data_IF_888314291390
#
_entry.id   IF_888314291390
#
_cell.length_a   1.000
_cell.length_b   1.000
_cell.length_c   1.000
_cell.angle_alpha   90.00
_cell.angle_beta   90.00
_cell.angle_gamma   90.00
#
_symmetry.space_group_name_H-M   'P 1'
#
loop_
_entity.id
_entity.type
_entity.pdbx_description
1 polymer ?
#
# COMPACT_ATOMS: atom_id res chain seq x y z
N UNK A 1 38.47 -8.54 -6.31
CA UNK A 1 37.33 -8.50 -7.40
C UNK A 1 35.50 -9.00 -7.59
N UNK A 2 35.15 -9.12 -6.68
CA UNK A 2 33.72 -9.77 -6.16
C UNK A 2 32.35 -8.12 -6.53
N UNK A 3 32.83 -7.50 -6.46
CA UNK A 3 31.67 -6.56 -6.16
C UNK A 3 31.47 -5.37 -6.98
N UNK A 4 32.08 -5.44 -8.36
CA UNK A 4 31.49 -4.60 -9.34
C UNK A 4 29.94 -5.12 -10.27
N UNK A 5 29.29 -3.92 -9.97
CA UNK A 5 28.22 -3.60 -11.00
C UNK A 5 28.31 -3.38 -12.13
N UNK A 6 28.34 -4.12 -13.84
CA UNK A 6 28.96 -3.20 -15.11
C UNK A 6 27.68 -2.91 -15.44
N UNK A 7 27.58 -1.52 -15.71
CA UNK A 7 26.51 -0.67 -16.15
C UNK A 7 26.53 -0.53 -17.65
N UNK A 8 25.69 -1.51 -18.65
CA UNK A 8 25.64 -1.14 -19.79
C UNK A 8 24.94 -0.03 -20.64
N UNK A 9 26.11 0.60 -21.15
CA UNK A 9 25.77 1.60 -22.10
C UNK A 9 25.21 1.49 -23.36
N UNK A 10 24.24 1.96 -23.69
CA UNK A 10 23.26 1.13 -24.89
C UNK A 10 23.18 2.42 -25.93
N UNK A 11 23.24 2.38 -27.13
CA UNK A 11 22.60 3.47 -28.12
C UNK A 11 21.23 4.32 -27.78
N UNK A 12 21.39 5.57 -27.59
CA UNK A 12 20.31 5.99 -27.56
C UNK A 12 18.69 5.68 -28.39
N UNK A 13 18.97 5.52 -29.96
CA UNK A 13 18.25 4.56 -30.45
C UNK A 13 17.49 3.71 -29.48
N UNK A 14 18.41 3.01 -29.91
CA UNK A 14 18.05 1.38 -28.52
C UNK A 14 17.40 1.78 -27.15
N UNK A 15 17.49 2.68 -26.63
CA UNK A 15 16.97 3.09 -25.49
C UNK A 15 15.50 3.77 -25.63
N UNK A 16 15.49 4.37 -26.41
CA UNK A 16 13.92 4.36 -27.34
C UNK A 16 12.94 3.35 -27.39
N UNK A 17 13.69 2.44 -28.35
CA UNK A 17 12.95 1.27 -28.50
C UNK A 17 12.44 0.53 -27.49
N UNK A 18 13.21 0.32 -26.33
CA UNK A 18 13.12 -0.57 -25.44
C UNK A 18 12.29 0.11 -24.18
N UNK A 19 12.53 1.44 -24.23
CA UNK A 19 11.71 2.32 -23.09
C UNK A 19 10.17 2.49 -23.47
N UNK A 20 9.73 1.90 -25.28
CA UNK A 20 8.58 1.85 -25.57
C UNK A 20 8.00 0.58 -25.39
N UNK A 21 8.85 -0.58 -25.83
CA UNK A 21 8.83 -1.79 -25.60
C UNK A 21 7.98 -1.53 -23.79
N UNK A 22 8.84 -1.49 -22.59
CA UNK A 22 8.74 -1.05 -21.37
C UNK A 22 7.27 -0.51 -20.98
N UNK A 23 7.20 0.87 -21.45
CA UNK A 23 5.65 1.01 -21.32
C UNK A 23 4.38 -0.09 -21.58
N UNK A 24 4.78 -0.09 -22.99
CA UNK A 24 3.66 -1.15 -23.24
C UNK A 24 3.66 -2.30 -22.40
N UNK A 25 4.90 -3.06 -22.02
CA UNK A 25 4.84 -4.51 -21.56
C UNK A 25 3.93 -4.19 -19.81
N UNK A 26 4.73 -2.68 -19.23
CA UNK A 26 3.76 -2.37 -17.97
C UNK A 26 2.34 -1.92 -17.78
N UNK A 27 1.82 -1.86 -18.87
CA UNK A 27 -0.01 -1.74 -18.95
C UNK A 27 0.01 -3.54 -18.54
N UNK A 28 0.07 -4.51 -18.92
CA UNK A 28 -0.03 -5.72 -18.68
C UNK A 28 0.27 -7.05 -17.43
N UNK A 29 1.82 -5.82 -17.06
CA UNK A 29 2.41 -6.60 -15.94
C UNK A 29 1.37 -6.73 -15.04
N UNK A 30 0.70 -6.15 -14.20
CA UNK A 30 -0.32 -6.10 -13.21
C UNK A 30 -1.09 -7.51 -13.54
N UNK A 31 -1.56 -7.99 -14.48
CA UNK A 31 -2.48 -8.99 -14.53
C UNK A 31 -2.28 -10.24 -14.78
N UNK A 32 -0.28 -10.58 -15.49
CA UNK A 32 0.61 -11.87 -15.08
C UNK A 32 1.73 -12.01 -14.15
N UNK A 33 1.36 -10.67 -13.50
CA UNK A 33 2.41 -11.46 -12.54
C UNK A 33 1.78 -11.34 -10.93
N UNK A 34 1.93 -12.39 -10.15
CA UNK A 34 1.44 -12.45 -8.97
C UNK A 34 1.29 -11.39 -7.85
N UNK A 35 0.62 -11.20 -7.17
CA UNK A 35 0.05 -10.06 -6.21
C UNK A 35 1.24 -10.06 -5.31
N UNK A 36 2.23 -11.34 -4.85
CA UNK A 36 2.68 -11.61 -3.76
C UNK A 36 4.16 -10.83 -4.48
N UNK A 37 4.57 -10.28 -5.76
CA UNK A 37 5.91 -9.92 -6.37
C UNK A 37 5.51 -8.15 -6.07
N UNK A 38 6.03 -7.15 -4.91
CA UNK A 38 6.03 -5.86 -5.13
C UNK A 38 7.14 -5.02 -5.52
N UNK A 39 8.14 -5.64 -6.32
CA UNK A 39 8.90 -4.97 -6.71
C UNK A 39 8.34 -4.54 -8.35
N UNK A 40 8.82 -3.08 -8.60
CA UNK A 40 8.51 -2.58 -10.26
C UNK A 40 7.41 -2.40 -10.56
N UNK A 41 6.11 -3.19 -9.86
CA UNK A 41 4.37 -3.01 -10.35
C UNK A 41 4.37 -1.62 -10.02
N UNK A 42 3.33 -1.19 -10.75
CA UNK A 42 2.72 0.17 -9.88
C UNK A 42 1.99 0.27 -8.99
N UNK A 43 1.90 1.18 -8.09
CA UNK A 43 1.30 1.23 -6.81
C UNK A 43 1.23 0.25 -5.78
N UNK A 44 2.28 -0.77 -5.71
CA UNK A 44 2.60 -1.01 -4.42
C UNK A 44 4.48 -0.44 -4.25
N UNK A 45 3.87 -0.10 -2.72
CA UNK A 45 4.90 0.70 -1.55
C UNK A 45 6.10 -0.98 -1.13
N UNK A 46 6.78 -0.66 -1.17
CA UNK A 46 7.86 -1.37 -0.52
C UNK A 46 7.78 -1.63 0.95
N UNK A 47 7.24 -0.69 2.17
CA UNK A 47 6.70 -0.43 3.20
C UNK A 47 5.51 -1.43 3.36
N UNK A 48 4.54 -1.74 2.00
CA UNK A 48 3.68 -2.98 2.50
C UNK A 48 3.79 -4.39 2.43
N UNK A 49 5.71 -4.79 1.65
CA UNK A 49 6.44 -5.76 1.74
C UNK A 49 7.02 -5.99 3.36
N UNK A 50 7.18 -4.77 3.86
CA UNK A 50 8.54 -5.04 4.91
C UNK A 50 6.99 -5.16 6.13
N UNK A 51 5.74 -4.70 6.31
CA UNK A 51 4.30 -4.74 6.82
C UNK A 51 3.94 -6.03 6.88
N UNK A 52 4.14 -6.90 5.73
CA UNK A 52 3.94 -8.54 5.68
C UNK A 52 4.73 -9.24 6.73
N UNK A 53 6.06 -8.73 6.15
CA UNK A 53 7.32 -9.42 6.82
C UNK A 53 7.38 -9.59 8.30
N UNK A 54 7.79 -8.82 8.89
CA UNK A 54 6.94 -7.71 10.34
C UNK A 54 5.99 -8.76 10.71
N UNK A 55 5.26 -9.18 10.03
CA UNK A 55 4.16 -9.85 10.88
C UNK A 55 4.24 -11.40 10.64
N UNK A 56 4.86 -11.67 9.73
CA UNK A 56 4.81 -13.39 9.31
C UNK A 56 6.54 -13.71 10.71
N UNK A 57 7.26 -12.49 10.86
CA UNK A 57 7.94 -12.72 11.61
C UNK A 57 7.65 -12.84 13.05
N UNK A 58 6.73 -12.02 13.80
CA UNK A 58 6.12 -11.58 14.85
C UNK A 58 5.22 -13.00 14.91
N UNK A 59 4.33 -13.54 14.12
CA UNK A 59 3.60 -14.94 14.05
C UNK A 59 4.88 -16.32 14.33
N UNK A 60 5.63 -16.13 13.80
CA UNK A 60 6.91 -16.96 14.31
C UNK A 60 7.57 -16.63 15.59
N UNK A 61 7.67 -15.71 16.23
CA UNK A 61 8.07 -15.44 17.31
C UNK A 61 6.91 -15.57 18.52
N UNK A 62 5.70 -15.60 18.53
CA UNK A 62 5.09 -15.82 19.28
C UNK A 62 4.30 -17.52 19.00
N UNK A 63 4.23 -18.34 18.15
CA UNK A 63 4.26 -20.18 18.21
C UNK A 63 5.57 -20.50 18.80
N UNK A 64 5.43 -20.43 20.16
CA UNK A 64 6.49 -20.60 21.32
C UNK A 64 6.60 -22.10 21.61
N UNK A 65 5.00 -22.67 21.16
CA UNK A 65 4.32 -24.27 21.48
C UNK A 65 3.50 -24.87 20.04
N UNK A 66 3.74 -25.92 20.41
CA UNK A 66 3.45 -26.79 19.12
C UNK A 66 4.37 -28.17 18.41
N UNK A 67 3.60 -28.87 17.76
CA UNK A 67 4.58 -29.77 17.14
C UNK A 67 5.22 -29.72 15.82
N UNK A 68 3.89 -28.69 15.12
CA UNK A 68 4.76 -28.04 13.90
C UNK A 68 5.27 -26.40 14.05
N UNK A 69 6.22 -26.45 13.83
CA UNK A 69 7.83 -25.40 13.56
C UNK A 69 7.25 -24.37 12.45
N UNK A 70 7.31 -23.13 12.18
CA UNK A 70 7.42 -22.45 11.43
C UNK A 70 8.75 -21.61 11.12
N UNK A 71 8.99 -21.71 9.56
CA UNK A 71 10.24 -21.42 9.43
C UNK A 71 9.86 -19.93 8.59
N UNK A 72 10.84 -19.14 8.16
CA UNK A 72 11.11 -18.38 6.95
C UNK A 72 12.19 -18.59 6.62
N UNK A 73 12.13 -18.97 5.00
CA UNK A 73 13.34 -18.89 4.26
C UNK A 73 13.52 -18.32 3.18
N UNK A 74 14.94 -17.44 3.09
CA UNK A 74 15.46 -15.85 2.92
C UNK A 74 16.11 -16.70 1.64
N UNK A 75 15.49 -16.32 0.30
CA UNK A 75 16.41 -16.43 -1.00
C UNK A 75 16.82 -15.34 -1.25
N UNK A 76 18.04 -15.43 -2.23
CA UNK A 76 19.09 -14.43 -2.74
C UNK A 76 19.42 -14.67 -3.85
N UNK A 77 19.61 -14.13 -5.13
CA UNK A 77 19.48 -14.43 -6.43
C UNK A 77 21.04 -14.15 -6.60
N UNK A 78 22.09 -14.48 -6.71
CA UNK A 78 23.68 -14.54 -6.95
C UNK A 78 23.73 -13.65 -8.59
N UNK A 79 24.10 -12.54 -8.75
CA UNK A 79 24.02 -11.79 -10.29
C UNK A 79 22.64 -11.96 -10.77
N UNK A 80 21.88 -12.03 -10.43
CA UNK A 80 20.11 -12.14 -10.38
C UNK A 80 20.00 -11.67 -12.59
N UNK A 81 20.06 -10.33 -12.73
CA UNK A 81 20.68 -9.84 -13.90
C UNK A 81 21.09 -11.28 -15.10
N UNK A 82 22.62 -11.14 -14.75
CA UNK A 82 23.80 -11.64 -15.80
C UNK A 82 23.44 -13.31 -16.14
N UNK A 83 22.77 -13.55 -14.76
CA UNK A 83 22.25 -15.38 -15.11
C UNK A 83 20.81 -15.91 -15.37
N UNK A 84 20.45 -14.73 -15.88
CA UNK A 84 18.89 -15.06 -16.76
C UNK A 84 19.07 -15.71 -17.99
N UNK A 85 18.87 -17.03 -17.89
CA UNK A 85 18.88 -17.92 -19.13
C UNK A 85 17.87 -17.41 -20.32
N UNK A 86 17.98 -17.14 -21.39
CA UNK A 86 17.26 -16.60 -22.66
C UNK A 86 16.47 -17.79 -22.99
N UNK A 87 16.60 -18.63 -23.33
CA UNK A 87 15.34 -19.99 -23.63
C UNK A 87 14.60 -19.93 -22.64
N UNK A 88 14.73 -19.69 -21.22
CA UNK A 88 13.61 -19.80 -20.18
C UNK A 88 12.99 -18.91 -20.30
N UNK A 89 13.33 -17.26 -20.19
CA UNK A 89 12.64 -16.40 -20.82
C UNK A 89 11.83 -16.33 -21.79
N UNK A 90 12.02 -16.94 -22.42
CA UNK A 90 11.54 -17.05 -24.25
C UNK A 90 10.41 -18.06 -23.86
N UNK A 91 10.46 -19.04 -23.41
CA UNK A 91 9.18 -19.95 -22.94
C UNK A 91 8.61 -19.62 -22.04
N UNK A 92 9.03 -18.74 -20.92
CA UNK A 92 8.00 -18.02 -20.40
C UNK A 92 6.90 -17.27 -20.57
N UNK A 93 7.64 -16.41 -21.22
CA UNK A 93 6.68 -15.60 -21.84
C UNK A 93 5.82 -16.31 -23.17
N UNK A 94 5.99 -17.42 -23.89
CA UNK A 94 5.12 -17.98 -24.41
C UNK A 94 3.78 -18.73 -23.77
N UNK A 95 4.84 -19.46 -22.34
CA UNK A 95 3.84 -19.76 -21.48
C UNK A 95 2.52 -18.76 -20.98
N UNK A 96 2.75 -17.73 -21.25
CA UNK A 96 2.44 -16.45 -20.30
C UNK A 96 1.02 -15.70 -21.66
N UNK A 97 1.08 -16.49 -23.00
CA UNK A 97 0.23 -16.54 -24.05
C UNK A 97 0.59 -14.78 -24.32
N UNK A 98 2.06 -14.30 -24.43
CA UNK A 98 2.34 -13.43 -25.13
C UNK A 98 2.36 -13.60 -27.01
N UNK A 99 1.87 -12.84 -27.58
CA UNK A 99 2.10 -13.13 -29.11
C UNK A 99 3.34 -13.19 -29.98
N UNK A 100 3.98 -14.43 -30.78
CA UNK A 100 4.90 -14.94 -31.31
C UNK A 100 5.58 -13.37 -31.20
N UNK A 101 5.32 -12.65 -32.39
CA UNK A 101 5.60 -11.16 -32.73
C UNK A 101 6.58 -10.44 -31.90
N UNK A 102 5.69 -10.41 -30.79
CA UNK A 102 5.72 -9.45 -29.40
C UNK A 102 7.06 -10.41 -28.68
N UNK A 103 6.98 -11.40 -28.87
CA UNK A 103 8.25 -12.52 -28.24
C UNK A 103 9.82 -12.30 -29.34
N UNK A 104 9.87 -12.27 -30.27
CA UNK A 104 10.59 -12.00 -31.23
C UNK A 104 11.18 -10.52 -31.01
N UNK A 105 10.25 -9.65 -30.89
CA UNK A 105 10.88 -8.15 -30.90
C UNK A 105 11.91 -8.36 -29.56
N UNK A 106 11.11 -8.93 -28.43
CA UNK A 106 11.98 -8.74 -27.17
C UNK A 106 13.21 -9.46 -27.13
N UNK A 107 13.02 -10.67 -27.85
CA UNK A 107 14.70 -11.61 -27.86
C UNK A 107 15.13 -10.92 -29.27
N UNK A 108 14.94 -10.33 -29.75
CA UNK A 108 15.60 -9.76 -30.37
C UNK A 108 16.39 -8.28 -29.87
N UNK A 109 15.41 -7.61 -28.85
CA UNK A 109 16.41 -6.96 -28.07
C UNK A 109 17.04 -7.76 -27.10
N UNK A 110 17.38 -8.51 -26.45
CA UNK A 110 18.18 -9.69 -25.59
C UNK A 110 19.40 -9.96 -26.32
N UNK A 111 19.32 -10.86 -27.33
CA UNK A 111 20.12 -11.46 -27.84
C UNK A 111 21.00 -10.93 -28.69
N UNK A 112 20.12 -9.75 -29.45
CA UNK A 112 21.03 -8.87 -30.48
C UNK A 112 22.10 -7.85 -30.04
N UNK A 113 23.28 -8.43 -28.87
CA UNK A 113 23.78 -7.54 -28.67
C UNK A 113 25.56 -7.76 -28.38
N UNK A 114 26.61 -6.79 -28.92
CA UNK A 114 27.94 -7.10 -28.66
C UNK A 114 28.16 -6.05 -27.45
N UNK A 115 28.94 -6.87 -26.66
CA UNK A 115 29.62 -6.26 -25.54
C UNK A 115 31.26 -5.38 -25.89
N UNK A 116 31.74 -4.49 -25.68
CA UNK A 116 32.97 -4.02 -25.36
C UNK A 116 32.99 -3.50 -24.11
N UNK A 117 34.47 -3.84 -23.11
CA UNK A 117 34.53 -3.08 -21.78
C UNK A 117 35.38 -2.56 -22.14
N UNK A 118 35.00 -0.58 -21.05
CA UNK A 118 35.33 0.44 -21.09
C UNK A 118 35.77 0.01 -19.74
N UNK A 119 37.26 0.33 -19.80
CA UNK A 119 37.65 0.45 -18.58
C UNK A 119 39.24 1.31 -18.48
N UNK A 120 39.11 2.71 -17.37
CA UNK A 120 40.00 3.63 -17.22
C UNK A 120 40.37 4.26 -18.59
N UNK A 121 39.61 4.47 -19.32
CA UNK A 121 39.54 5.88 -20.46
C UNK A 121 39.98 4.74 -21.39
N UNK A 122 40.40 3.75 -21.44
CA UNK A 122 40.42 2.58 -22.80
C UNK A 122 39.31 1.38 -23.38
N UNK A 123 39.02 1.70 -24.40
CA UNK A 123 37.77 0.42 -24.64
C UNK A 123 39.03 -0.57 -25.28
N UNK A 124 38.46 -1.78 -24.69
CA UNK A 124 39.42 -2.93 -25.00
C UNK A 124 38.81 -3.47 -26.68
N UNK A 125 39.72 -3.76 -27.54
CA UNK A 125 39.77 -3.93 -28.62
C UNK A 125 38.40 -4.90 -28.94
N UNK A 126 38.58 -5.89 -28.40
CA UNK A 126 37.82 -7.34 -28.65
C UNK A 126 36.21 -7.01 -28.10
N UNK A 127 35.74 -7.39 -28.85
CA UNK A 127 34.22 -7.30 -28.58
C UNK A 127 33.66 -8.98 -28.65
N UNK A 128 32.45 -9.32 -27.54
CA UNK A 128 32.06 -10.57 -26.89
C UNK A 128 30.61 -10.12 -27.18
N UNK A 129 29.97 -11.96 -27.08
CA UNK A 129 28.60 -11.63 -27.65
C UNK A 129 28.02 -12.48 -26.24
N UNK A 130 26.97 -11.67 -25.21
CA UNK A 130 27.22 -12.65 -24.19
C UNK A 130 25.72 -14.08 -25.07
N UNK A 131 25.75 -14.93 -23.68
CA UNK A 131 25.02 -15.87 -24.16
C UNK A 131 23.66 -16.19 -23.23
N UNK A 132 23.82 -15.22 -21.96
CA UNK A 132 22.61 -15.39 -21.25
C UNK A 132 22.66 -14.02 -20.39
N UNK A 133 21.96 -13.73 -19.60
CA UNK A 133 21.35 -12.29 -19.13
C UNK A 133 20.79 -10.91 -19.68
N UNK A 134 20.83 -10.43 -18.28
CA UNK A 134 19.41 -8.92 -19.09
C UNK A 134 20.52 -7.77 -18.77
N UNK A 135 20.67 -6.85 -19.88
CA UNK A 135 21.00 -5.42 -19.45
C UNK A 135 21.28 -4.38 -18.34
N UNK A 136 22.39 -4.27 -17.09
CA UNK A 136 21.38 -3.61 -16.13
C UNK A 136 21.87 -2.04 -16.67
N UNK A 137 20.84 -1.52 -16.24
CA UNK A 137 20.73 0.14 -16.51
C UNK A 137 19.45 -0.17 -17.94
N UNK A 138 19.28 -0.99 -18.63
CA UNK A 138 18.24 -0.66 -19.62
C UNK A 138 16.54 -0.68 -18.94
N UNK A 139 15.50 0.10 -19.46
CA UNK A 139 14.62 0.12 -19.05
C UNK A 139 13.86 -0.92 -19.02
N UNK A 140 13.45 -1.99 -19.89
CA UNK A 140 13.11 -3.64 -19.89
C UNK A 140 13.66 -4.19 -19.35
N UNK A 141 14.74 -3.91 -18.86
CA UNK A 141 15.00 -5.55 -17.82
C UNK A 141 14.66 -5.67 -16.96
N UNK A 142 14.23 -4.92 -16.06
CA UNK A 142 13.47 -5.32 -14.38
C UNK A 142 12.63 -5.86 -14.93
N UNK A 143 11.39 -5.47 -16.04
CA UNK A 143 10.49 -5.97 -16.24
C UNK A 143 10.42 -7.85 -16.74
N UNK A 144 11.52 -7.92 -17.79
CA UNK A 144 11.76 -9.08 -18.19
C UNK A 144 12.39 -10.12 -17.13
N UNK A 145 12.94 -9.59 -15.96
CA UNK A 145 13.03 -10.14 -14.94
C UNK A 145 11.93 -10.60 -14.05
N UNK A 146 10.94 -9.81 -13.87
CA UNK A 146 9.49 -9.83 -13.06
C UNK A 146 9.10 -11.15 -13.80
N UNK A 147 9.21 -11.09 -14.91
CA UNK A 147 8.36 -12.40 -15.74
C UNK A 147 9.24 -13.86 -15.45
N UNK A 148 10.47 -13.92 -15.45
CA UNK A 148 11.59 -14.75 -15.09
C UNK A 148 11.06 -15.15 -13.91
N UNK A 149 10.82 -14.09 -12.35
CA UNK A 149 10.33 -14.63 -11.11
C UNK A 149 9.02 -15.03 -10.77
N UNK A 150 8.30 -15.15 -11.71
CA UNK A 150 6.94 -15.16 -11.87
C UNK A 150 7.18 -17.03 -11.95
N UNK A 151 8.18 -17.54 -13.00
CA UNK A 151 8.26 -18.90 -13.07
C UNK A 151 8.61 -19.39 -11.59
N UNK A 152 9.24 -18.80 -10.66
CA UNK A 152 9.01 -19.30 -9.17
C UNK A 152 7.72 -19.46 -8.70
N UNK A 153 6.80 -17.87 -8.53
CA UNK A 153 6.07 -17.74 -7.93
C UNK A 153 4.70 -18.65 -8.12
N UNK A 154 4.62 -19.32 -9.53
CA UNK A 154 3.74 -20.15 -9.74
C UNK A 154 4.04 -21.85 -9.55
N UNK A 155 5.31 -22.10 -9.22
CA UNK A 155 5.45 -22.94 -8.76
C UNK A 155 5.38 -23.65 -6.96
N UNK A 156 5.83 -22.28 -6.29
CA UNK A 156 5.19 -22.51 -5.24
C UNK A 156 3.69 -22.16 -4.72
N UNK A 157 3.08 -21.77 -5.90
CA UNK A 157 1.62 -21.20 -5.60
C UNK A 157 0.95 -22.80 -5.85
N UNK A 158 1.52 -23.71 -7.10
CA UNK A 158 1.30 -25.49 -7.84
C UNK A 158 1.87 -26.23 -5.96
N UNK A 159 3.08 -25.72 -5.80
CA UNK A 159 3.52 -26.98 -4.64
C UNK A 159 2.29 -26.65 -3.08
N UNK A 160 2.12 -25.29 -3.03
CA UNK A 160 1.01 -25.09 -1.72
C UNK A 160 -0.27 -25.40 -2.43
N UNK A 161 -0.82 -25.47 -3.55
CA UNK A 161 -2.16 -25.95 -4.16
C UNK A 161 -2.22 -27.46 -3.97
N UNK A 162 -1.32 -28.19 -4.10
CA UNK A 162 -0.86 -29.69 -4.02
C UNK A 162 -0.83 -30.46 -1.97
N UNK A 163 -0.48 -29.15 -1.32
CA UNK A 163 -0.22 -29.26 0.01
C UNK A 163 1.01 -29.82 0.35
N UNK A 164 1.83 -29.95 -0.61
CA UNK A 164 3.32 -29.55 -0.40
C UNK A 164 4.30 -28.76 0.53
N UNK A 165 3.48 -27.59 0.38
CA UNK A 165 3.83 -26.28 1.18
C UNK A 165 2.53 -25.82 1.90
N UNK A 166 2.86 -25.24 3.16
CA UNK A 166 1.79 -24.66 3.64
C UNK A 166 2.24 -23.42 4.09
N UNK A 167 1.92 -22.34 3.72
CA UNK A 167 2.15 -20.83 3.58
C UNK A 167 1.88 -20.05 5.22
N UNK A 168 2.30 -19.34 6.00
CA UNK A 168 1.85 -19.13 7.57
C UNK A 168 0.59 -18.36 6.82
N UNK A 169 -0.27 -18.81 7.90
CA UNK A 169 -2.06 -17.90 8.04
C UNK A 169 -1.94 -17.04 9.17
N UNK A 170 -2.50 -16.25 8.84
CA UNK A 170 -2.90 -15.02 9.83
C UNK A 170 -3.10 -15.67 11.44
N UNK A 171 -3.09 -15.72 12.54
CA UNK A 171 -3.84 -15.84 13.76
C UNK A 171 -4.32 -14.68 14.15
N UNK A 172 -5.54 -14.65 14.85
CA UNK A 172 -6.07 -13.93 15.53
C UNK A 172 -5.25 -13.40 16.90
N UNK A 173 -4.85 -11.92 16.78
CA UNK A 173 -3.76 -11.38 17.39
C UNK A 173 -2.47 -10.62 16.23
N UNK A 174 -3.30 -9.67 15.74
CA UNK A 174 -1.99 -9.41 14.52
C UNK A 174 -1.13 -8.41 15.90
N UNK A 175 0.26 -8.06 15.23
CA UNK A 175 0.95 -7.50 15.80
C UNK A 175 0.53 -5.84 16.37
N UNK A 176 1.26 -5.97 17.47
CA UNK A 176 0.75 -4.61 18.33
C UNK A 176 0.98 -3.59 16.66
N UNK A 177 2.21 -3.46 15.97
CA UNK A 177 2.38 -2.72 14.62
C UNK A 177 0.96 -3.00 14.09
N UNK A 178 0.72 -3.53 13.39
CA UNK A 178 -0.29 -3.77 12.69
C UNK A 178 -1.59 -3.48 13.35
N UNK A 179 -2.18 -3.41 14.57
CA UNK A 179 -3.01 -2.99 15.61
C UNK A 179 -3.19 -1.24 15.37
N UNK A 180 -1.45 -0.99 15.84
CA UNK A 180 -1.46 0.60 15.93
C UNK A 180 -1.75 1.33 14.53
N UNK A 181 -1.36 0.61 13.15
CA UNK A 181 -1.40 1.20 11.73
C UNK A 181 -3.38 0.87 11.96
N UNK A 182 -4.17 0.07 11.84
CA UNK A 182 -5.67 -0.03 12.42
C UNK A 182 -5.86 0.99 12.78
N UNK A 183 -5.87 1.25 14.44
CA UNK A 183 -6.26 2.14 15.10
C UNK A 183 -5.84 3.50 15.06
N UNK A 184 -4.50 3.49 14.52
CA UNK A 184 -4.23 4.84 13.64
C UNK A 184 -4.92 5.46 12.23
N UNK A 185 -5.60 4.53 11.30
CA UNK A 185 -6.15 4.16 10.30
C UNK A 185 -7.49 5.08 9.99
N UNK A 186 -8.05 4.75 11.12
CA UNK A 186 -9.58 5.93 11.57
C UNK A 186 -8.95 7.44 11.89
N UNK A 187 -7.70 7.52 12.27
CA UNK A 187 -7.50 8.87 12.95
C UNK A 187 -6.58 9.61 11.83
N UNK A 188 -6.31 8.98 10.70
CA UNK A 188 -6.06 9.32 9.66
C UNK A 188 -6.71 9.97 8.49
N UNK A 189 -7.80 9.06 8.75
CA UNK A 189 -9.16 9.09 7.85
C UNK A 189 -9.77 10.72 8.03
N UNK A 190 -9.97 10.38 9.78
CA UNK A 190 -10.32 12.12 10.52
C UNK A 190 -9.61 13.20 10.47
N UNK A 191 -7.98 12.72 10.68
CA UNK A 191 -7.26 13.99 10.40
C UNK A 191 -6.45 14.37 9.43
N UNK A 192 -6.58 13.45 8.22
CA UNK A 192 -5.68 13.81 6.86
C UNK A 192 -6.77 15.13 6.12
N UNK A 193 -6.10 16.14 5.69
CA UNK A 193 -6.69 17.25 5.13
C UNK A 193 -5.88 16.86 3.50
N UNK A 194 -6.98 17.78 3.03
CA UNK A 194 -6.55 18.19 1.41
C UNK A 194 -5.58 19.40 1.23
N UNK A 195 -4.53 19.67 1.20
CA UNK A 195 -3.71 20.91 1.23
C UNK A 195 -3.60 21.14 -0.09
N UNK A 196 -4.99 22.19 -0.55
CA UNK A 196 -4.38 22.39 -2.05
C UNK A 196 -3.53 23.02 -2.45
N UNK A 197 -3.19 23.01 -3.37
CA UNK A 197 -1.88 23.69 -4.03
C UNK A 197 -2.58 24.62 -5.45
N UNK A 198 -2.50 23.90 -6.26
CA UNK A 198 -3.19 24.44 -7.37
C UNK A 198 -3.86 24.10 -7.75
N UNK A 199 -4.92 23.01 -7.24
CA UNK A 199 -6.53 22.42 -7.45
C UNK A 199 -6.56 22.02 -9.11
N UNK A 200 -5.50 21.53 -9.50
CA UNK A 200 -5.63 20.69 -10.92
C UNK A 200 -6.15 19.28 -10.97
N UNK A 201 -6.00 18.90 -9.45
CA UNK A 201 -6.78 17.50 -9.46
C UNK A 201 -8.10 17.54 -8.52
N UNK A 202 -8.57 18.71 -8.34
CA UNK A 202 -9.69 18.42 -7.16
C UNK A 202 -10.57 20.15 -7.90
N UNK A 203 -11.91 19.85 -8.39
CA UNK A 203 -12.44 20.90 -8.74
C UNK A 203 -13.28 22.18 -7.75
N UNK A 204 -12.81 22.97 -7.43
CA UNK A 204 -12.85 23.74 -6.14
C UNK A 204 -13.72 24.76 -6.82
N UNK A 205 -13.51 24.78 -7.72
CA UNK A 205 -14.25 26.21 -8.41
C UNK A 205 -15.22 26.16 -8.76
N UNK A 206 -16.00 24.40 -9.13
CA UNK A 206 -17.21 24.15 -10.24
C UNK A 206 -18.37 23.49 -8.61
N UNK A 207 -17.47 22.63 -7.91
CA UNK A 207 -18.03 22.02 -6.92
C UNK A 207 -18.67 22.54 -5.89
N UNK A 208 -19.81 22.44 -5.02
CA UNK A 208 -19.81 23.23 -3.77
C UNK A 208 -19.45 22.87 -2.11
N UNK A 209 -18.52 23.41 -2.10
CA UNK A 209 -17.64 23.93 -1.19
C UNK A 209 -18.30 23.66 0.68
N UNK A 210 -18.92 25.15 0.25
CA UNK A 210 -19.53 25.95 1.48
C UNK A 210 -21.09 25.97 1.70
N UNK A 211 -21.59 24.85 2.66
CA UNK A 211 -22.95 24.99 2.98
C UNK A 211 -22.85 26.36 3.45
N UNK A 212 -24.09 26.88 2.92
CA UNK A 212 -24.81 27.82 3.13
C UNK A 212 -24.83 29.28 2.55
N UNK A 213 -23.70 29.49 1.33
CA UNK A 213 -23.43 30.40 0.19
C UNK A 213 -24.45 30.13 -1.26
N UNK A 214 -25.14 31.43 -1.63
CA UNK A 214 -25.83 31.17 -2.64
C UNK A 214 -25.48 30.10 -3.55
N UNK A 215 -24.10 30.20 -4.19
CA UNK A 215 -24.32 29.09 -5.14
C UNK A 215 -23.13 27.73 -4.37
N UNK A 216 -22.50 28.06 -3.54
CA UNK A 216 -21.86 27.23 -3.02
C UNK A 216 -20.39 27.04 -3.30
N UNK A 217 -19.78 27.97 -3.92
CA UNK A 217 -18.30 27.84 -4.73
C UNK A 217 -17.67 29.07 -4.37
N UNK A 218 -16.60 28.91 -4.20
CA UNK A 218 -14.84 29.67 -3.49
C UNK A 218 -15.21 30.64 -4.57
N UNK A 219 -14.59 31.93 -3.97
CA UNK A 219 -14.75 33.08 -5.33
C UNK A 219 -12.91 33.68 -5.22
N UNK A 220 -11.84 33.18 -4.61
CA UNK A 220 -10.68 33.53 -4.71
C UNK A 220 -9.53 33.15 -6.43
N UNK A 221 -8.76 33.63 -6.54
CA UNK A 221 -8.08 32.66 -7.16
C UNK A 221 -7.45 31.81 -7.54
N UNK A 222 -6.79 31.23 -7.71
CA UNK A 222 -6.00 30.06 -8.29
C UNK A 222 -4.10 30.35 -7.53
N UNK A 223 -3.72 29.24 -7.02
CA UNK A 223 -2.15 29.73 -6.78
C UNK A 223 -1.09 28.45 -7.54
N UNK A 224 0.48 28.93 -7.92
CA UNK A 224 0.96 28.25 -8.65
C UNK A 224 1.87 26.72 -8.07
N UNK A 225 1.46 26.59 -6.94
CA UNK A 225 2.02 25.04 -6.21
C UNK A 225 1.35 24.25 -6.35
N UNK A 226 2.07 23.15 -6.57
CA UNK A 226 1.27 21.27 -6.62
C UNK A 226 0.66 21.05 -4.83
N UNK A 227 -0.52 20.31 -5.39
CA UNK A 227 -1.08 19.97 -4.06
C UNK A 227 -0.58 18.82 -3.79
N UNK A 228 -0.57 18.25 -2.61
CA UNK A 228 -0.15 17.69 -1.14
C UNK A 228 -1.02 17.41 0.22
N UNK A 229 -0.62 16.26 0.60
CA UNK A 229 -1.22 15.72 1.26
C UNK A 229 -0.68 15.88 2.71
N UNK A 230 -1.69 17.16 3.63
CA UNK A 230 -0.92 17.42 4.94
C UNK A 230 -1.68 16.72 6.33
N UNK A 231 -0.83 16.82 7.10
CA UNK A 231 -1.48 16.51 8.77
C UNK A 231 -1.93 17.96 9.19
N UNK A 232 -3.19 17.80 9.23
CA UNK A 232 -4.44 19.49 9.80
C UNK A 232 -3.29 19.63 11.49
N UNK A 233 -2.82 18.93 12.34
CA UNK A 233 -2.05 18.82 13.91
C UNK A 233 -0.99 19.64 13.90
N UNK A 234 -0.56 19.44 13.10
CA UNK A 234 1.36 20.04 13.25
C UNK A 234 1.76 21.27 12.04
N UNK A 235 1.49 22.46 12.14
CA UNK A 235 1.38 23.91 11.39
C UNK A 235 2.63 23.55 10.04
N UNK A 236 3.46 23.08 10.27
CA UNK A 236 4.00 22.52 8.96
C UNK A 236 3.26 21.43 7.89
N UNK A 237 2.29 20.62 8.59
CA UNK A 237 1.58 19.65 7.81
C UNK A 237 2.25 18.29 7.65
N UNK A 238 3.27 18.09 8.29
CA UNK A 238 4.06 17.02 8.63
C UNK A 238 3.87 16.04 9.70
N UNK A 239 3.30 14.82 8.87
CA UNK A 239 2.78 13.89 10.16
C UNK A 239 4.16 13.29 10.95
N UNK A 240 3.59 13.58 12.81
CA UNK A 240 4.13 13.00 13.63
C UNK A 240 3.30 11.90 14.65
N UNK A 241 4.11 10.95 14.87
CA UNK A 241 3.47 9.99 15.81
C UNK A 241 3.01 10.19 17.18
N UNK A 242 4.18 11.41 17.68
CA UNK A 242 3.56 12.25 18.73
C UNK A 242 1.63 12.95 18.51
N UNK A 243 1.79 13.78 17.48
CA UNK A 243 0.24 14.62 17.00
C UNK A 243 -0.83 13.61 17.22
N UNK A 244 -0.47 12.65 16.39
CA UNK A 244 -1.79 11.18 16.26
C UNK A 244 -1.78 10.73 17.41
N UNK A 245 -1.06 10.55 18.54
CA UNK A 245 -1.89 10.35 19.79
C UNK A 245 -2.62 11.06 20.42
N UNK A 246 -1.75 12.22 20.56
CA UNK A 246 -2.42 13.48 21.21
C UNK A 246 -3.61 13.50 20.42
N UNK A 247 -4.24 13.33 19.31
CA UNK A 247 -5.49 13.43 18.28
C UNK A 247 -6.42 12.07 18.79
N UNK A 248 -5.54 11.20 18.97
CA UNK A 248 -6.54 9.98 19.34
C UNK A 248 -6.78 9.64 20.99
N UNK A 249 -5.82 10.05 21.70
CA UNK A 249 -6.36 10.53 23.54
C UNK A 249 -7.51 11.51 23.38
N UNK A 250 -7.36 12.54 22.43
CA UNK A 250 -8.72 13.86 22.63
C UNK A 250 -9.62 13.00 22.59
N UNK A 251 -9.83 12.16 20.99
CA UNK A 251 -10.85 12.01 20.86
C UNK A 251 -11.62 10.54 21.54
N UNK A 252 -10.72 9.85 22.26
CA UNK A 252 -11.12 9.06 23.27
C UNK A 252 -11.92 9.62 24.10
N UNK A 253 -11.06 11.06 25.12
CA UNK A 253 -11.57 11.90 26.23
C UNK A 253 -12.84 12.34 25.67
N UNK A 254 -12.86 12.65 24.69
CA UNK A 254 -14.83 12.99 24.09
C UNK A 254 -15.73 12.43 24.14
N UNK A 255 -16.13 11.06 23.54
CA UNK A 255 -16.28 10.18 23.78
C UNK A 255 -16.76 9.59 25.21
N UNK A 256 -15.72 9.39 25.92
CA UNK A 256 -16.01 9.38 27.68
C UNK A 256 -16.80 10.36 28.01
N UNK A 257 -16.55 12.11 28.08
CA UNK A 257 -17.32 12.66 28.32
C UNK A 257 -18.51 12.96 27.82
N UNK A 258 -18.83 12.18 27.04
CA UNK A 258 -20.22 12.11 26.05
C UNK A 258 -21.06 11.24 26.81
N UNK A 259 -20.57 10.17 26.69
CA UNK A 259 -20.95 9.12 27.87
C UNK A 259 -21.54 9.51 29.41
N UNK A 260 -20.13 10.18 30.07
CA UNK A 260 -20.15 10.39 31.53
C UNK A 260 -21.82 11.43 31.16
N UNK A 261 -22.04 12.57 30.43
CA UNK A 261 -22.79 13.73 30.85
C UNK A 261 -24.23 12.88 30.46
N UNK A 262 -24.29 11.99 29.33
CA UNK A 262 -25.69 10.59 28.97
C UNK A 262 -25.95 10.28 30.35
N UNK A 263 -25.08 9.68 31.10
CA UNK A 263 -24.72 9.12 32.64
C UNK A 263 -25.62 10.09 33.29
N UNK A 264 -24.94 11.47 33.78
CA UNK A 264 -25.11 12.52 34.25
C UNK A 264 -26.54 12.97 34.39
N UNK A 265 -27.35 12.92 33.08
CA UNK A 265 -28.88 13.19 32.67
C UNK A 265 -29.72 12.07 33.13
N UNK A 266 -29.30 10.96 33.11
CA UNK A 266 -29.92 9.43 33.98
C UNK A 266 -29.99 10.02 34.44
N UNK A 267 -29.13 10.09 35.73
CA UNK A 267 -28.96 10.15 36.80
C UNK A 267 -29.97 11.66 37.52
N UNK A 268 -30.31 12.13 36.80
CA UNK A 268 -30.83 13.62 37.27
C UNK A 268 -32.30 13.04 36.86
N UNK A 269 -33.07 12.15 35.91
CA UNK A 269 -34.13 11.88 35.53
C UNK A 269 -34.65 10.90 37.08
N UNK A 270 -34.04 9.80 37.20
CA UNK A 270 -33.73 8.77 37.83
C UNK A 270 -34.32 10.01 39.48
N UNK A 271 -33.39 11.13 39.83
CA UNK A 271 -33.76 11.37 41.23
C UNK A 271 -34.66 12.20 41.32
N UNK A 272 -35.25 12.99 39.87
CA UNK A 272 -36.73 13.31 40.18
C UNK A 272 -37.52 12.81 39.88
N UNK A 273 -37.57 11.04 39.36
CA UNK A 273 -38.93 10.86 39.07
C UNK A 273 -39.09 9.86 40.33
N UNK A 274 -38.12 9.33 41.68
CA UNK A 274 -37.55 9.29 42.85
C UNK A 274 -38.14 9.74 44.09
N UNK A 275 -38.42 11.51 43.59
CA UNK A 275 -39.44 12.38 44.32
C UNK A 275 -40.67 12.49 44.02
N UNK A 276 -40.78 12.32 42.99
CA UNK A 276 -42.08 12.21 42.15
C UNK A 276 -43.14 11.26 42.85
N UNK A 277 -42.79 9.77 43.10
CA UNK A 277 -43.19 8.86 43.92
C UNK A 277 -43.06 8.60 44.96
N UNK A 278 -42.67 9.80 45.97
CA UNK A 278 -42.50 9.89 47.38
C UNK A 278 -43.87 11.01 48.18
N UNK A 279 -44.24 11.30 46.50
CA UNK A 279 -45.57 12.50 46.99
C UNK A 279 -46.96 11.60 47.55
N UNK A 280 -47.15 11.69 48.66
CA UNK A 280 -48.62 10.72 49.23
C UNK A 280 -49.75 11.87 48.41
N UNK A 281 -49.58 11.57 47.16
CA UNK A 281 -50.79 12.09 46.45
C UNK A 281 -52.41 11.00 45.75
N UNK A 282 -53.39 11.18 46.27
CA UNK A 282 -53.80 10.01 46.42
C UNK A 282 -54.58 9.51 44.86
N UNK A 283 -54.46 8.61 45.02
CA UNK A 283 -54.19 7.71 43.57
C UNK A 283 -54.90 7.77 42.05
N UNK A 284 -55.91 8.88 42.11
CA UNK A 284 -56.63 9.31 41.41
C UNK A 284 -56.11 10.44 40.19
N UNK A 285 -54.85 10.79 40.76
CA UNK A 285 -54.47 12.18 40.23
C UNK A 285 -52.78 11.30 39.69
N UNK A 286 -52.60 10.46 40.03
CA UNK A 286 -50.69 9.79 40.01
C UNK A 286 -51.17 9.64 38.36
N UNK A 287 -52.75 9.31 37.93
CA UNK A 287 -52.51 8.94 36.59
C UNK A 287 -52.17 10.86 35.65
N UNK A 288 -53.00 11.43 35.53
CA UNK A 288 -52.85 12.23 35.59
C UNK A 288 -51.50 13.51 35.28
N UNK A 289 -50.63 12.83 36.96
CA UNK A 289 -49.07 13.25 36.84
C UNK A 289 -48.53 12.83 35.39
N UNK A 290 -48.87 11.03 35.92
CA UNK A 290 -48.18 10.70 34.40
C UNK A 290 -48.68 10.84 32.82
N UNK A 291 -49.88 11.44 32.40
CA UNK A 291 -50.30 11.55 31.50
C UNK A 291 -49.80 12.68 31.23
N UNK A 292 -49.77 14.09 31.84
CA UNK A 292 -49.34 15.40 31.61
C UNK A 292 -47.79 15.72 31.34
N UNK A 293 -46.99 14.25 31.90
CA UNK A 293 -45.23 14.59 31.53
C UNK A 293 -44.87 13.11 30.14
N UNK A 294 -46.11 12.69 30.14
CA UNK A 294 -45.74 12.18 28.65
C UNK A 294 -46.18 12.27 26.95
N UNK A 295 -45.96 13.90 27.26
CA UNK A 295 -46.57 14.69 25.71
C UNK A 295 -45.26 15.43 25.62
N UNK A 296 -44.21 15.43 26.52
CA UNK A 296 -43.15 16.53 25.65
C UNK A 296 -41.79 14.88 26.15
N UNK A 297 -42.06 14.39 25.61
CA UNK A 297 -40.66 13.79 24.91
C UNK A 297 -40.99 13.02 23.71
#
# INVERSE_FOLDING_TARGET
MTHFRPISLCNVIYKIISKVLANRLKIVLPEIISEYQGAFVPGKLITDNVLVAYEVFHSIKNRRKGENGLCAVKLDMNKAYDRVEWDFLENMMTKLGFHQRWISMIMACVKIVNYRVYFNGTSTTNTFIPKRGLRQGDPLSPYLFLICAEGLSTLLSYAEARGDLQGVKKKDGSSFTWQSILAGRNTLKYGAIWRIGNGSLVNIWNDAWIPSSYNGKVLTPRGEMEDTIAWRYEKNGIYSVRSAYHVEWNAQLLEKRQADMIQESTSVQQKVWGKIWKLKIPGRWLHLVCGLFRLQL
#
